data_IF_937782592274
#
_entry.id   IF_937782592274
#
_cell.length_a   1.000
_cell.length_b   1.000
_cell.length_c   1.000
_cell.angle_alpha   90.00
_cell.angle_beta   90.00
_cell.angle_gamma   90.00
#
_symmetry.space_group_name_H-M   'P 1'
#
loop_
_entity.id
_entity.type
_entity.pdbx_description
1 polymer ?
#
# COMPACT_ATOMS: atom_id res chain seq x y z
N UNK A 1 -7.14 10.36 2.82
CA UNK A 1 -6.41 9.07 2.30
C UNK A 1 -5.27 8.65 2.88
N UNK A 2 -5.66 7.51 3.36
CA UNK A 2 -4.28 7.30 4.16
C UNK A 2 -4.28 5.98 4.53
N UNK A 3 -2.80 4.65 4.41
CA UNK A 3 -3.11 3.47 4.72
C UNK A 3 -1.76 3.08 5.25
N UNK A 4 -2.03 2.30 7.02
CA UNK A 4 -1.00 1.86 7.31
C UNK A 4 -0.37 0.72 7.23
N UNK A 5 -0.94 -0.60 7.23
CA UNK A 5 -0.71 -1.72 6.47
C UNK A 5 -1.60 -2.84 5.98
N UNK A 6 -1.09 -3.47 4.62
CA UNK A 6 -1.51 -3.72 3.82
C UNK A 6 -0.70 -5.00 3.68
N UNK A 7 -1.96 -6.19 3.77
CA UNK A 7 -1.49 -7.94 3.59
C UNK A 7 -1.65 -8.33 2.32
N UNK A 8 -0.90 -8.57 1.27
CA UNK A 8 -1.59 -9.57 0.61
C UNK A 8 -1.34 -10.80 0.88
N UNK A 9 -2.02 -11.75 0.11
CA UNK A 9 -2.34 -13.07 0.04
C UNK A 9 -2.39 -13.83 -1.20
N UNK A 10 -2.58 -14.72 -1.66
CA UNK A 10 -2.29 -15.41 -3.20
C UNK A 10 -2.14 -16.77 -2.71
N UNK A 11 -3.49 -17.83 -3.23
CA UNK A 11 -4.22 -18.21 -2.78
C UNK A 11 -3.97 -19.27 -1.18
N UNK A 12 -4.25 -18.05 -0.15
CA UNK A 12 -4.16 -18.24 1.16
C UNK A 12 -2.77 -18.28 1.43
N UNK A 13 -2.03 -17.87 1.23
CA UNK A 13 -0.03 -17.64 1.23
C UNK A 13 0.13 -16.19 1.25
N UNK A 14 0.42 -16.12 2.21
CA UNK A 14 1.01 -14.45 2.57
C UNK A 14 2.39 -13.95 1.21
N UNK A 15 2.32 -12.78 1.13
CA UNK A 15 2.77 -12.98 -0.19
C UNK A 15 4.05 -11.66 0.31
N UNK A 16 2.99 -10.47 0.48
CA UNK A 16 3.74 -9.35 1.14
C UNK A 16 2.95 -8.32 2.19
N UNK A 17 3.68 -7.57 2.41
CA UNK A 17 3.02 -6.42 3.84
C UNK A 17 3.82 -4.92 3.06
N UNK A 18 2.53 -3.57 3.11
CA UNK A 18 3.05 -2.46 2.36
C UNK A 18 2.85 -1.51 3.61
N UNK A 19 3.24 -0.54 4.35
CA UNK A 19 2.97 0.36 4.77
C UNK A 19 3.45 1.82 3.99
N UNK A 20 2.19 2.37 4.56
CA UNK A 20 1.88 3.71 3.03
C UNK A 20 0.60 3.43 2.56
N UNK A 21 0.23 4.60 2.35
CA UNK A 21 -1.20 4.45 1.48
C UNK A 21 -1.10 5.35 0.42
N UNK A 22 -0.31 5.99 -0.57
CA UNK A 22 -0.10 6.42 -1.06
C UNK A 22 1.01 6.02 -2.69
N UNK A 23 1.95 5.05 -1.79
CA UNK A 23 2.69 4.35 -2.55
C UNK A 23 2.28 3.65 -3.30
N UNK A 24 2.76 3.37 -4.32
CA UNK A 24 2.62 1.53 -5.23
C UNK A 24 3.65 0.78 -4.58
N UNK A 25 2.93 -0.20 -4.51
CA UNK A 25 4.10 -1.81 -4.01
C UNK A 25 3.56 -2.55 -5.29
N UNK A 26 4.65 -4.09 -5.20
CA UNK A 26 4.28 -5.06 -6.11
C UNK A 26 5.12 -5.96 -5.17
N UNK A 27 5.27 -7.58 -5.96
CA UNK A 27 5.29 -8.53 -5.42
C UNK A 27 5.45 -9.61 -6.40
N UNK A 28 6.49 -10.23 -6.63
CA UNK A 28 6.28 -11.53 -7.73
C UNK A 28 5.18 -12.94 -7.10
N UNK A 29 5.40 -13.42 -7.97
CA UNK A 29 4.28 -14.59 -7.42
C UNK A 29 4.18 -15.57 -8.40
N UNK A 30 4.92 -15.64 -9.05
CA UNK A 30 4.90 -17.03 -10.48
C UNK A 30 5.62 -18.10 -9.83
N UNK A 31 5.97 -18.03 -8.46
CA UNK A 31 6.01 -19.61 -7.79
C UNK A 31 4.99 -19.90 -7.52
N UNK A 32 3.84 -18.96 -6.79
CA UNK A 32 2.78 -19.75 -6.20
C UNK A 32 1.98 -20.07 -7.22
N UNK A 33 2.08 -19.35 -8.48
CA UNK A 33 1.09 -19.69 -9.47
C UNK A 33 1.51 -21.11 -9.95
N UNK A 34 2.40 -21.04 -10.07
CA UNK A 34 3.04 -22.92 -10.68
C UNK A 34 3.28 -23.62 -9.74
N UNK A 35 2.82 -23.63 -8.68
CA UNK A 35 2.70 -24.97 -7.71
C UNK A 35 0.88 -25.55 -8.07
N UNK A 36 -0.07 -24.79 -8.52
CA UNK A 36 -1.20 -25.42 -8.33
C UNK A 36 -1.73 -24.24 -10.07
N UNK A 37 -1.03 -24.59 -11.28
CA UNK A 37 -1.23 -23.93 -12.63
C UNK A 37 -2.75 -24.64 -12.96
N UNK A 38 -3.29 -25.43 -12.74
CA UNK A 38 -5.38 -25.51 -12.86
C UNK A 38 -6.13 -24.91 -12.06
N UNK A 39 -5.61 -24.64 -10.97
CA UNK A 39 -6.46 -23.93 -9.72
C UNK A 39 -6.69 -21.99 -10.17
N UNK A 40 -7.66 -21.75 -10.02
CA UNK A 40 -8.06 -20.17 -10.38
C UNK A 40 -7.44 -19.61 -9.11
N UNK A 41 -6.87 -18.98 -9.31
CA UNK A 41 -5.97 -17.69 -8.24
C UNK A 41 -6.75 -16.37 -7.37
N UNK A 42 -6.74 -16.92 -6.37
CA UNK A 42 -7.54 -15.98 -5.47
C UNK A 42 -6.35 -15.12 -4.72
N UNK A 43 -6.58 -14.01 -4.99
CA UNK A 43 -6.04 -12.64 -4.87
C UNK A 43 -6.83 -12.27 -2.96
N UNK A 44 -6.30 -11.70 -2.09
CA UNK A 44 -7.11 -11.80 -0.60
C UNK A 44 -6.09 -10.22 -0.42
N UNK A 45 -7.00 -8.87 0.08
CA UNK A 45 -5.95 -7.74 0.26
C UNK A 45 -6.55 -7.79 1.58
N UNK A 46 -5.99 -7.39 2.69
CA UNK A 46 -6.48 -7.07 3.60
C UNK A 46 -5.61 -5.84 4.03
N UNK A 47 -6.63 -4.56 4.63
CA UNK A 47 -6.45 -2.94 4.53
C UNK A 47 -6.68 -2.89 6.59
N UNK A 48 -5.72 -2.15 6.46
CA UNK A 48 -5.46 -1.23 8.28
C UNK A 48 -5.56 0.36 8.01
N UNK A 49 -6.48 0.86 8.16
CA UNK A 49 -6.57 2.25 8.49
C UNK A 49 -6.83 2.86 9.91
N UNK A 50 -6.18 1.93 10.34
CA UNK A 50 -5.79 2.75 11.89
C UNK A 50 -4.80 3.75 11.49
N UNK A 51 -4.76 5.34 12.16
CA UNK A 51 -3.78 6.04 12.48
C UNK A 51 -2.98 6.19 13.59
N UNK A 52 -1.66 6.06 14.15
CA UNK A 52 -0.87 5.97 14.64
C UNK A 52 0.10 7.14 15.20
N UNK A 53 0.70 7.52 15.97
CA UNK A 53 1.87 8.65 16.13
C UNK A 53 3.26 8.32 15.48
N UNK A 54 2.78 7.16 14.68
CA UNK A 54 3.89 7.17 13.97
C UNK A 54 3.96 6.85 12.90
N UNK A 55 2.54 6.69 12.20
CA UNK A 55 2.01 7.09 10.46
C UNK A 55 2.25 8.13 10.09
N UNK A 56 2.52 7.91 8.75
CA UNK A 56 2.64 9.48 8.29
C UNK A 56 0.85 9.36 7.01
N UNK A 57 -0.06 10.04 7.74
CA UNK A 57 0.02 11.58 8.48
C UNK A 57 -0.23 10.48 10.35
N UNK A 58 0.07 11.21 11.38
CA UNK A 58 0.23 10.85 12.27
C UNK A 58 -1.53 10.99 12.95
N UNK A 59 -2.09 10.14 13.37
CA UNK A 59 -3.28 10.07 14.40
C UNK A 59 -3.07 9.57 15.99
N UNK A 60 -4.15 9.42 16.46
CA UNK A 60 -4.43 9.11 17.98
C UNK A 60 -5.74 8.19 18.01
N UNK A 61 -6.00 7.27 18.47
CA UNK A 61 -6.87 6.41 19.46
C UNK A 61 -7.17 7.08 21.06
N UNK A 62 -8.21 7.40 20.70
CA UNK A 62 -9.13 7.88 22.31
C UNK A 62 -9.79 7.15 22.89
N UNK A 63 -9.93 5.86 23.53
CA UNK A 63 -10.99 5.52 24.57
C UNK A 63 -12.06 6.59 25.01
N UNK A 64 -13.36 6.16 25.18
CA UNK A 64 -13.88 7.38 25.56
C UNK A 64 -14.52 6.20 27.44
N UNK A 65 -13.94 6.50 28.23
CA UNK A 65 -14.31 5.54 29.25
C UNK A 65 -15.47 5.98 30.56
N UNK A 66 -15.97 6.86 30.11
CA UNK A 66 -17.36 7.64 30.97
C UNK A 66 -18.33 6.83 30.13
N UNK A 67 -18.94 5.44 30.89
CA UNK A 67 -20.15 4.67 30.30
C UNK A 67 -21.06 5.26 30.89
N UNK A 68 -21.20 6.50 31.48
CA UNK A 68 -23.07 7.55 31.57
C UNK A 68 -23.22 8.26 30.05
N UNK A 69 -21.91 8.18 29.44
CA UNK A 69 -22.20 9.02 28.29
C UNK A 69 -21.86 8.08 26.89
N UNK A 70 -20.78 7.39 27.26
CA UNK A 70 -20.63 6.64 26.18
C UNK A 70 -21.02 4.83 26.33
N UNK A 71 -21.25 4.01 25.12
CA UNK A 71 -21.24 2.86 25.47
C UNK A 71 -19.90 1.93 25.56
N UNK A 72 -19.51 0.66 26.10
CA UNK A 72 -18.61 -0.03 26.74
C UNK A 72 -17.93 -0.29 25.40
N UNK A 73 -16.86 -0.12 25.80
CA UNK A 73 -15.65 -0.18 24.28
C UNK A 73 -15.65 1.03 23.48
N UNK A 74 -16.87 2.03 23.17
CA UNK A 74 -16.46 3.14 22.39
C UNK A 74 -15.02 3.83 21.95
N UNK A 75 -14.66 4.00 21.34
CA UNK A 75 -13.28 5.04 20.50
C UNK A 75 -13.48 5.99 19.46
N UNK A 76 -12.80 6.41 19.43
CA UNK A 76 -12.64 7.20 18.12
C UNK A 76 -11.09 7.60 17.86
N UNK A 77 -11.06 7.95 16.49
CA UNK A 77 -10.03 7.80 15.79
C UNK A 77 -9.41 9.62 15.71
N UNK A 78 -8.68 10.03 16.38
CA UNK A 78 -8.35 11.52 16.53
C UNK A 78 -7.10 11.74 14.84
N UNK A 79 -7.51 12.80 14.71
CA UNK A 79 -6.60 13.30 13.49
C UNK A 79 -6.76 14.99 13.35
N UNK A 80 -5.21 15.79 12.91
CA UNK A 80 -5.11 16.49 13.06
C UNK A 80 -5.10 17.68 11.24
N UNK A 81 -5.38 16.53 10.32
CA UNK A 81 -5.29 17.08 8.88
C UNK A 81 -6.84 17.63 8.73
N UNK A 82 -6.95 18.46 7.37
CA UNK A 82 -8.46 18.96 7.11
C UNK A 82 -8.91 18.17 5.85
N UNK A 83 -8.93 16.85 6.32
CA UNK A 83 -9.24 16.51 5.16
C UNK A 83 -10.00 14.88 5.60
N UNK A 84 -11.09 13.81 4.93
CA UNK A 84 -11.47 12.77 5.35
C UNK A 84 -10.74 11.44 5.46
N UNK A 85 -10.60 11.06 6.20
CA UNK A 85 -10.14 9.62 6.39
C UNK A 85 -10.22 8.55 5.81
N UNK A 86 -10.68 8.96 4.09
CA UNK A 86 -10.73 7.57 3.28
C UNK A 86 -10.04 6.43 3.29
N UNK A 87 -10.53 5.19 3.11
CA UNK A 87 -9.60 3.81 3.21
C UNK A 87 -10.03 2.80 2.22
N UNK A 88 -8.80 2.05 1.25
CA UNK A 88 -9.94 1.10 0.67
C UNK A 88 -8.78 0.79 -0.45
N UNK A 89 -8.94 0.36 -1.30
CA UNK A 89 -8.03 0.15 -2.72
C UNK A 89 -8.80 1.62 -4.03
N UNK A 90 -7.64 2.48 -3.57
CA UNK A 90 -8.07 4.17 -4.34
C UNK A 90 -7.22 3.53 -5.80
N UNK A 91 -6.32 2.56 -6.26
CA UNK A 91 -5.51 2.72 -7.46
C UNK A 91 -5.96 1.81 -8.08
N UNK A 92 -5.44 1.21 -9.22
CA UNK A 92 -6.03 -0.03 -10.10
C UNK A 92 -5.08 -0.81 -9.53
N UNK A 93 -5.42 -2.38 -9.30
CA UNK A 93 -4.54 -3.42 -8.79
C UNK A 93 -4.63 -4.32 -10.44
N UNK A 94 -2.89 -4.75 -10.86
CA UNK A 94 -2.68 -4.93 -11.80
C UNK A 94 -2.16 -6.50 -11.70
N UNK A 95 -2.19 -7.21 -12.55
CA UNK A 95 -1.42 -8.46 -12.97
C UNK A 95 -0.55 -8.10 -14.06
N UNK A 96 1.13 -8.19 -14.34
CA UNK A 96 1.91 -8.23 -15.41
C UNK A 96 2.77 -8.96 -15.50
N UNK A 97 3.34 -9.65 -16.33
CA UNK A 97 4.63 -10.11 -16.52
C UNK A 97 5.72 -9.46 -17.34
N UNK A 98 6.82 -10.36 -16.75
CA UNK A 98 7.88 -9.35 -17.37
C UNK A 98 8.89 -11.03 -17.91
N UNK A 99 9.54 -10.79 -19.01
CA UNK A 99 10.62 -11.85 -19.19
C UNK A 99 11.78 -12.16 -18.01
N UNK A 100 12.84 -13.67 -18.02
CA UNK A 100 13.09 -13.48 -16.63
C UNK A 100 14.49 -12.72 -16.27
N UNK A 101 14.74 -12.12 -17.44
CA UNK A 101 15.65 -10.88 -17.66
C UNK A 101 14.64 -9.36 -18.29
N UNK A 102 14.55 -8.86 -17.35
CA UNK A 102 14.10 -7.36 -17.49
C UNK A 102 14.36 -6.37 -17.10
N UNK A 103 14.12 -5.02 -17.26
CA UNK A 103 14.78 -3.95 -16.73
C UNK A 103 13.80 -3.41 -15.15
N UNK A 104 14.44 -3.40 -14.21
CA UNK A 104 13.97 -3.07 -13.06
C UNK A 104 13.51 -1.61 -13.00
N UNK A 105 14.71 -0.92 -13.43
CA UNK A 105 14.46 0.73 -12.97
C UNK A 105 15.43 1.46 -14.60
N UNK A 106 15.05 2.41 -14.73
CA UNK A 106 15.48 3.64 -15.53
C UNK A 106 15.48 5.16 -15.16
N UNK A 107 17.13 5.35 -14.77
CA UNK A 107 16.96 6.41 -14.09
C UNK A 107 18.10 7.30 -14.97
N UNK A 108 17.65 8.19 -15.43
CA UNK A 108 17.64 9.16 -16.66
C UNK A 108 17.91 10.50 -15.76
N UNK A 109 19.34 11.29 -16.12
CA UNK A 109 19.17 12.63 -15.78
C UNK A 109 20.10 13.67 -16.83
N UNK A 110 19.38 14.60 -17.64
CA UNK A 110 19.94 15.76 -18.27
C UNK A 110 20.38 16.92 -18.28
N UNK A 111 21.09 17.48 -18.96
CA UNK A 111 22.05 18.48 -18.97
C UNK A 111 22.01 19.52 -20.62
N UNK A 112 22.57 20.64 -20.21
CA UNK A 112 22.53 21.87 -21.51
C UNK A 112 23.74 22.02 -21.69
N UNK A 113 24.53 21.76 -23.13
CA UNK A 113 25.67 22.66 -23.33
C UNK A 113 25.18 23.05 -24.75
N UNK A 114 25.36 24.27 -24.61
CA UNK A 114 24.73 25.24 -25.91
C UNK A 114 23.32 25.29 -25.89
N UNK A 115 23.47 24.51 -27.40
CA UNK A 115 22.07 24.29 -28.09
C UNK A 115 21.80 22.76 -28.15
N UNK A 116 22.48 21.94 -27.23
CA UNK A 116 22.56 20.24 -27.27
C UNK A 116 22.08 20.32 -26.08
N UNK A 117 21.09 19.05 -26.11
CA UNK A 117 20.58 18.75 -24.71
C UNK A 117 20.98 17.36 -24.60
N UNK A 118 21.48 17.20 -23.73
CA UNK A 118 22.57 15.49 -23.21
C UNK A 118 21.91 14.93 -22.01
N UNK A 119 21.25 13.72 -22.34
CA UNK A 119 20.83 12.74 -22.02
C UNK A 119 21.86 11.92 -21.34
N UNK A 120 22.06 11.82 -19.74
CA UNK A 120 22.68 10.52 -18.96
C UNK A 120 21.90 9.42 -18.49
N UNK A 121 21.87 7.95 -18.65
CA UNK A 121 20.94 6.96 -18.73
C UNK A 121 22.57 6.03 -17.74
#
# INVERSE_FOLDING_TARGET
LFFFSLLQWVNGVEVTEHEGGHLPFEVEISEILHRSPKEPCRITIAINNTLTPHTLPPGTIQYMDDESMYPKGYFVQNTRFDFFNYAGIHRPVLLYTTPLAYIDDITVTTALKGNVGLVHY
#
